data_IF_127593298224
#
_entry.id   IF_127593298224
#
_cell.length_a   1.000
_cell.length_b   1.000
_cell.length_c   1.000
_cell.angle_alpha   90.00
_cell.angle_beta   90.00
_cell.angle_gamma   90.00
#
_symmetry.space_group_name_H-M   'P 1'
#
loop_
_entity.id
_entity.type
_entity.pdbx_description
1 polymer ?
#
# COMPACT_ATOMS: atom_id res chain seq x y z
N UNK A 1 -25.47 9.34 16.98
CA UNK A 1 -24.24 10.23 16.47
C UNK A 1 -23.87 8.68 14.53
N UNK A 2 -23.88 9.70 14.06
CA UNK A 2 -23.57 9.07 12.82
C UNK A 2 -22.14 9.31 12.24
N UNK A 3 -21.41 7.63 11.98
CA UNK A 3 -20.36 7.35 11.32
C UNK A 3 -19.94 7.75 10.02
N UNK A 4 -19.58 8.79 9.57
CA UNK A 4 -19.33 9.06 8.06
C UNK A 4 -17.47 8.45 7.68
N UNK A 5 -17.69 7.68 6.61
CA UNK A 5 -16.44 6.96 6.01
C UNK A 5 -16.56 7.57 4.52
N UNK A 6 -15.40 8.24 4.38
CA UNK A 6 -15.15 9.24 3.66
C UNK A 6 -14.28 8.07 2.16
N UNK A 7 -15.48 8.22 1.04
CA UNK A 7 -15.07 7.24 -0.12
C UNK A 7 -14.58 8.32 -1.23
N UNK A 8 -13.68 8.66 -2.30
CA UNK A 8 -13.56 9.76 -3.16
C UNK A 8 -14.28 10.17 -3.56
N UNK A 9 -15.77 10.26 -4.27
CA UNK A 9 -16.91 10.98 -4.50
C UNK A 9 -18.37 10.36 -3.71
N UNK A 10 -17.96 9.90 -3.38
CA UNK A 10 -19.24 9.33 -2.39
C UNK A 10 -18.69 9.09 -0.40
N UNK A 11 -20.17 8.96 0.31
CA UNK A 11 -19.48 9.14 1.65
C UNK A 11 -20.58 7.83 2.01
N UNK A 12 -19.72 6.64 3.04
CA UNK A 12 -20.01 6.06 3.47
C UNK A 12 -21.20 6.70 4.84
N UNK A 13 -22.16 6.04 5.49
CA UNK A 13 -22.64 6.60 6.50
C UNK A 13 -23.70 5.46 7.41
N UNK A 14 -23.53 5.64 8.58
CA UNK A 14 -23.80 4.88 9.55
C UNK A 14 -24.04 5.13 10.97
N UNK A 15 -25.36 4.85 10.71
CA UNK A 15 -25.63 5.74 12.52
C UNK A 15 -25.81 4.27 13.51
N UNK A 16 -24.95 4.52 14.54
CA UNK A 16 -24.83 4.05 16.05
C UNK A 16 -25.18 4.82 17.16
N UNK A 17 -26.05 3.95 17.60
CA UNK A 17 -27.17 4.26 19.04
C UNK A 17 -28.08 3.62 18.92
N UNK A 18 -28.81 3.19 20.23
CA UNK A 18 -29.77 3.07 20.35
C UNK A 18 -30.64 4.03 20.44
N UNK A 19 -30.99 4.99 19.68
CA UNK A 19 -31.87 5.93 20.11
C UNK A 19 -33.01 5.79 18.47
N UNK A 20 -34.01 5.56 19.03
CA UNK A 20 -34.70 4.96 17.54
C UNK A 20 -35.45 6.13 16.95
N UNK A 21 -35.94 7.36 18.11
CA UNK A 21 -36.32 9.03 16.81
C UNK A 21 -34.71 9.07 15.69
N UNK A 22 -33.65 9.52 16.41
CA UNK A 22 -32.57 9.56 15.36
C UNK A 22 -32.65 8.50 14.46
N UNK A 23 -32.96 7.07 14.33
CA UNK A 23 -32.84 6.17 13.63
C UNK A 23 -33.73 6.59 12.75
N UNK A 24 -34.76 6.78 13.32
CA UNK A 24 -36.30 7.18 11.96
C UNK A 24 -35.74 8.10 10.92
N UNK A 25 -35.34 9.26 11.74
CA UNK A 25 -35.09 10.34 11.08
C UNK A 25 -33.62 10.46 10.28
N UNK A 26 -32.66 9.43 10.76
CA UNK A 26 -31.48 9.32 9.62
C UNK A 26 -32.17 8.46 8.37
N UNK A 27 -32.40 7.30 8.77
CA UNK A 27 -33.25 6.34 7.54
C UNK A 27 -34.19 7.29 6.92
N UNK A 28 -35.14 8.20 6.87
CA UNK A 28 -35.75 9.03 6.32
C UNK A 28 -34.72 9.85 5.17
N UNK A 29 -33.64 10.56 5.81
CA UNK A 29 -32.50 11.64 4.95
C UNK A 29 -32.34 10.48 3.85
N UNK A 30 -31.36 9.14 4.44
CA UNK A 30 -30.92 8.21 3.77
C UNK A 30 -31.55 7.36 2.78
N UNK A 31 -33.03 7.49 2.72
CA UNK A 31 -34.05 7.44 1.88
C UNK A 31 -33.79 8.25 0.57
N UNK A 32 -34.29 9.93 1.28
CA UNK A 32 -33.87 10.43 -0.01
C UNK A 32 -33.16 10.39 -0.20
N UNK A 33 -31.88 10.37 0.00
CA UNK A 33 -30.71 10.44 -0.97
C UNK A 33 -30.41 9.39 -2.30
N UNK A 34 -31.31 8.57 -1.99
CA UNK A 34 -30.95 7.10 -2.82
C UNK A 34 -30.03 6.68 -2.96
N UNK A 35 -29.74 6.08 -1.14
CA UNK A 35 -28.66 5.69 -0.81
C UNK A 35 -28.66 3.89 -1.37
N UNK A 36 -27.33 3.66 -1.42
CA UNK A 36 -27.72 2.11 -1.42
C UNK A 36 -26.48 1.42 -0.42
N UNK A 37 -27.08 0.18 0.59
CA UNK A 37 -26.40 -0.18 1.49
C UNK A 37 -24.98 -1.22 0.86
N UNK A 38 -24.11 -1.14 1.24
CA UNK A 38 -23.08 -1.72 1.10
C UNK A 38 -23.03 -3.23 1.78
N UNK A 39 -23.34 -4.19 1.10
CA UNK A 39 -22.61 -5.67 2.36
C UNK A 39 -21.60 -5.15 2.55
N UNK A 40 -20.67 -5.50 2.74
CA UNK A 40 -19.22 -5.80 3.17
C UNK A 40 -18.87 -4.54 3.79
N UNK A 41 -19.07 -3.66 3.76
CA UNK A 41 -18.84 -2.41 4.82
C UNK A 41 -20.40 -2.18 6.22
N UNK A 42 -21.10 -2.79 5.26
CA UNK A 42 -22.78 -2.35 6.31
C UNK A 42 -22.75 -0.57 6.40
N UNK A 43 -22.20 -0.16 5.61
CA UNK A 43 -22.56 1.10 5.64
C UNK A 43 -23.58 1.80 4.15
N UNK A 44 -24.59 2.68 4.38
CA UNK A 44 -24.53 3.75 3.27
C UNK A 44 -24.45 4.52 2.19
N UNK A 45 -23.83 3.95 1.15
CA UNK A 45 -23.27 4.66 -0.06
C UNK A 45 -24.16 5.47 -0.17
N UNK A 46 -23.64 7.42 -0.24
CA UNK A 46 -24.56 8.31 -0.55
C UNK A 46 -23.19 9.27 -1.59
N UNK A 47 -24.21 10.01 -1.92
CA UNK A 47 -22.95 11.40 -3.25
C UNK A 47 -22.51 12.19 -2.16
N UNK A 48 -21.36 12.72 -2.22
CA UNK A 48 -20.56 13.28 -1.23
C UNK A 48 -21.50 14.59 -1.16
N UNK A 49 -22.24 15.27 -2.27
CA UNK A 49 -22.62 16.31 -2.30
C UNK A 49 -23.70 16.38 -0.80
N UNK A 50 -24.27 15.29 0.07
CA UNK A 50 -25.04 15.74 0.44
C UNK A 50 -24.86 15.48 2.59
N UNK A 51 -22.87 15.40 2.42
CA UNK A 51 -22.11 15.65 3.69
C UNK A 51 -23.05 16.82 4.37
N UNK A 52 -22.86 17.85 4.16
CA UNK A 52 -23.44 19.05 4.81
C UNK A 52 -24.30 19.12 5.45
N UNK A 53 -25.73 18.42 4.61
CA UNK A 53 -26.94 17.86 5.15
C UNK A 53 -26.56 16.65 6.36
N UNK A 54 -25.92 15.64 6.35
CA UNK A 54 -26.19 14.79 7.21
C UNK A 54 -25.54 15.67 8.42
N UNK A 55 -24.51 16.42 8.83
CA UNK A 55 -23.15 17.37 9.33
C UNK A 55 -24.12 18.25 10.31
N UNK A 56 -25.14 18.50 9.78
CA UNK A 56 -26.26 19.38 9.90
C UNK A 56 -27.68 19.41 10.40
N UNK A 57 -27.60 17.80 10.47
CA UNK A 57 -28.76 17.31 11.50
C UNK A 57 -28.34 16.04 12.43
N UNK A 58 -27.28 16.12 12.61
CA UNK A 58 -26.32 14.78 13.41
C UNK A 58 -25.02 14.86 13.76
N UNK A 59 -24.98 14.77 15.25
CA UNK A 59 -23.34 14.79 15.76
C UNK A 59 -22.76 13.75 14.73
N UNK A 60 -21.69 13.94 13.98
CA UNK A 60 -21.14 13.24 13.37
C UNK A 60 -19.69 12.98 13.83
N UNK A 61 -19.07 11.46 13.48
CA UNK A 61 -17.40 11.26 13.42
C UNK A 61 -17.43 11.53 12.24
N UNK A 62 -16.38 11.14 11.98
CA UNK A 62 -15.88 10.81 10.40
C UNK A 62 -14.45 9.74 10.71
N UNK A 63 -14.80 8.81 10.24
CA UNK A 63 -13.89 7.55 9.91
C UNK A 63 -13.02 7.71 8.88
N UNK A 64 -11.55 8.10 9.39
CA UNK A 64 -10.64 7.70 8.13
C UNK A 64 -10.55 6.84 7.61
N UNK A 65 -10.28 6.26 6.32
CA UNK A 65 -9.69 5.03 6.14
C UNK A 65 -8.21 4.44 6.23
N UNK A 66 -8.52 3.30 7.48
CA UNK A 66 -7.53 3.04 7.36
C UNK A 66 -6.14 2.82 6.39
N UNK A 67 -6.43 3.38 5.18
CA UNK A 67 -4.94 2.98 4.59
C UNK A 67 -5.05 4.18 3.93
N UNK A 68 -5.68 5.74 4.55
CA UNK A 68 -5.61 7.22 4.02
C UNK A 68 -4.20 7.36 4.03
N UNK A 69 -3.25 6.87 4.99
CA UNK A 69 -1.93 7.61 5.06
C UNK A 69 -0.69 6.60 5.03
N UNK A 70 -1.38 5.58 3.81
CA UNK A 70 -0.30 4.70 3.20
C UNK A 70 0.18 5.32 1.99
N UNK A 71 2.00 4.79 2.64
CA UNK A 71 2.99 5.95 1.49
C UNK A 71 3.15 7.09 1.39
N UNK A 72 2.40 7.86 3.11
CA UNK A 72 2.91 9.34 2.91
C UNK A 72 4.62 9.98 2.99
N UNK A 73 5.17 8.77 3.03
CA UNK A 73 6.55 8.71 3.11
C UNK A 73 7.60 8.80 1.91
N UNK A 74 6.67 8.68 0.39
CA UNK A 74 6.42 8.88 -0.74
C UNK A 74 7.05 9.96 -1.01
N UNK A 75 8.10 10.11 -2.32
CA UNK A 75 7.89 11.07 -2.93
C UNK A 75 7.20 11.75 -4.02
N UNK A 76 6.06 10.62 -3.98
CA UNK A 76 4.92 11.34 -4.58
C UNK A 76 3.62 10.38 -4.10
N UNK A 77 2.57 11.31 -3.65
CA UNK A 77 1.64 10.44 -2.70
C UNK A 77 0.85 9.56 -3.58
N UNK A 78 0.77 8.09 -3.19
CA UNK A 78 0.14 7.19 -4.02
C UNK A 78 -1.90 7.40 -4.15
N UNK A 79 -2.38 6.86 -5.10
CA UNK A 79 -3.80 7.04 -5.58
C UNK A 79 -4.22 6.42 -4.27
N UNK A 80 -5.06 6.44 -4.34
CA UNK A 80 -6.54 5.75 -3.24
C UNK A 80 -6.38 4.09 -3.46
N UNK A 81 -6.41 3.69 -4.69
CA UNK A 81 -6.28 2.20 -4.82
C UNK A 81 -5.19 1.51 -4.87
N UNK A 82 -4.26 2.48 -4.84
CA UNK A 82 -2.76 2.48 -4.52
C UNK A 82 -2.71 2.14 -3.47
N UNK A 83 -2.78 3.03 -1.96
CA UNK A 83 -2.99 2.65 -0.92
C UNK A 83 -3.77 1.64 -0.17
N UNK A 84 -4.61 1.35 -0.67
CA UNK A 84 -5.32 0.30 -0.33
C UNK A 84 -4.84 -0.97 -0.72
N UNK A 85 -4.28 -1.20 -1.63
CA UNK A 85 -2.92 -1.99 -2.22
C UNK A 85 -2.07 -1.98 -1.16
N UNK A 86 -1.56 -1.55 -0.84
CA UNK A 86 -0.21 -0.98 0.19
C UNK A 86 -0.70 -1.64 1.47
N UNK A 87 -1.97 -1.13 2.34
CA UNK A 87 -2.33 -1.51 2.82
C UNK A 87 -2.91 -2.78 3.24
N UNK A 88 -3.34 -3.53 2.11
CA UNK A 88 -3.86 -4.97 1.79
C UNK A 88 -2.65 -6.03 2.20
N UNK A 89 -1.47 -5.23 1.44
CA UNK A 89 -0.17 -6.34 1.37
C UNK A 89 0.30 -6.17 3.40
N UNK A 90 0.36 -4.81 3.57
CA UNK A 90 1.10 -4.81 5.22
C UNK A 90 0.62 -6.15 5.66
N UNK A 91 -1.06 -5.67 5.54
CA UNK A 91 -1.45 -6.38 6.62
C UNK A 91 -1.80 -8.21 5.87
N UNK A 92 -1.04 -8.52 4.79
CA UNK A 92 -1.34 -9.81 4.38
C UNK A 92 0.37 -10.20 3.73
N UNK A 93 1.12 -10.47 4.70
CA UNK A 93 2.76 -10.37 4.24
C UNK A 93 2.94 -11.74 3.48
N UNK A 94 2.05 -12.52 2.77
CA UNK A 94 2.08 -13.68 1.65
C UNK A 94 0.80 -13.25 0.73
N UNK A 95 0.67 -11.78 -0.13
CA UNK A 95 -0.02 -11.76 -0.53
C UNK A 95 0.23 -11.46 -2.33
N UNK A 96 -0.65 -11.14 -2.95
CA UNK A 96 -0.23 -11.06 -4.41
C UNK A 96 -1.07 -10.04 -5.08
N UNK A 97 -0.38 -9.12 -5.89
CA UNK A 97 -0.95 -7.82 -6.09
C UNK A 97 -1.56 -8.39 -7.61
N UNK A 98 -2.77 -8.27 -8.37
CA UNK A 98 -3.46 -8.08 -9.53
C UNK A 98 -3.79 -7.02 -9.90
N UNK A 99 -3.29 -6.19 -10.74
CA UNK A 99 -4.08 -5.12 -11.65
C UNK A 99 -3.44 -4.91 -12.82
N UNK A 100 -4.00 -4.40 -13.71
CA UNK A 100 -3.67 -4.05 -15.08
C UNK A 100 -2.78 -3.41 -15.11
N UNK A 101 -2.05 -3.95 -16.24
CA UNK A 101 -0.82 -2.95 -16.57
C UNK A 101 -1.13 -1.72 -17.06
N UNK A 102 0.14 -0.56 -16.09
CA UNK A 102 0.09 0.91 -15.91
C UNK A 102 -0.51 1.31 -14.96
N UNK A 103 -1.09 0.04 -13.94
CA UNK A 103 -2.07 0.46 -12.62
C UNK A 103 -0.68 1.15 -11.47
N UNK A 104 0.49 1.03 -11.98
CA UNK A 104 1.50 1.47 -10.49
C UNK A 104 2.07 0.70 -9.47
N UNK A 105 1.93 -0.79 -10.09
CA UNK A 105 2.22 -2.40 -9.15
C UNK A 105 3.55 -1.74 -8.65
N UNK A 106 4.39 -1.13 -9.57
CA UNK A 106 5.77 -0.42 -8.70
C UNK A 106 5.86 0.34 -7.71
N UNK A 107 4.84 1.33 -7.64
CA UNK A 107 4.53 2.01 -6.34
C UNK A 107 3.90 1.10 -5.50
N UNK A 108 2.76 0.47 -5.69
CA UNK A 108 2.59 -0.28 -4.52
C UNK A 108 3.71 -1.38 -3.63
N UNK A 109 4.67 -1.75 -4.18
CA UNK A 109 5.71 -2.83 -4.03
C UNK A 109 6.89 -1.92 -3.13
N UNK A 110 6.83 -0.41 -3.58
CA UNK A 110 7.95 0.30 -2.80
C UNK A 110 6.90 1.37 -1.76
N UNK A 111 5.72 1.27 -1.46
CA UNK A 111 4.73 1.55 -0.23
C UNK A 111 4.70 0.66 0.55
N UNK A 112 4.87 -0.48 0.25
CA UNK A 112 4.44 -1.60 1.25
C UNK A 112 6.08 -2.04 1.95
N UNK A 113 6.66 -1.71 1.08
CA UNK A 113 8.35 -2.09 1.97
C UNK A 113 8.38 -0.67 3.07
N UNK A 114 8.23 0.69 2.85
CA UNK A 114 8.15 1.71 3.19
C UNK A 114 7.33 1.48 4.29
N UNK A 115 5.98 1.23 4.25
CA UNK A 115 4.98 1.15 5.52
C UNK A 115 5.47 0.02 6.53
N UNK A 116 6.19 -1.41 5.79
CA UNK A 116 7.40 -2.51 6.99
C UNK A 116 8.17 -1.91 7.28
N UNK A 117 8.98 -0.61 7.32
CA UNK A 117 10.17 -0.12 7.98
C UNK A 117 9.68 0.64 8.84
N UNK A 118 8.38 1.71 8.59
CA UNK A 118 7.60 2.32 9.42
C UNK A 118 6.94 2.17 10.55
N UNK A 119 6.50 0.36 10.43
CA UNK A 119 5.73 -0.02 11.43
C UNK A 119 6.87 -0.56 12.27
N UNK A 120 8.16 -0.86 12.03
CA UNK A 120 8.84 -1.54 12.59
C UNK A 120 8.73 -3.30 12.30
N UNK A 121 8.50 -3.44 11.33
CA UNK A 121 8.21 -5.13 10.81
C UNK A 121 9.43 -5.26 10.41
N UNK A 122 10.47 -4.67 9.86
CA UNK A 122 11.55 -5.18 9.47
C UNK A 122 12.04 -3.98 10.08
N UNK A 123 13.53 -4.60 9.75
CA UNK A 123 14.34 -3.16 9.67
C UNK A 123 15.73 -3.90 8.90
N UNK A 124 15.79 -4.95 7.69
CA UNK A 124 16.44 -5.55 7.00
C UNK A 124 16.33 -5.20 5.87
N UNK A 125 17.22 -5.25 5.11
CA UNK A 125 17.36 -5.06 3.37
C UNK A 125 16.37 -6.02 2.88
N UNK A 126 15.43 -5.19 2.05
CA UNK A 126 14.47 -6.16 1.11
C UNK A 126 14.93 -6.36 -0.08
N UNK A 127 14.70 -7.47 -1.14
CA UNK A 127 14.88 -7.81 -1.92
C UNK A 127 13.55 -7.95 -3.10
N UNK A 128 13.88 -7.37 -4.83
CA UNK A 128 13.02 -7.61 -5.38
C UNK A 128 13.66 -8.11 -6.59
N UNK A 129 12.89 -9.45 -6.76
CA UNK A 129 13.28 -10.25 -8.13
C UNK A 129 12.32 -9.56 -9.44
N UNK A 130 13.33 -9.34 -10.51
CA UNK A 130 12.51 -9.33 -11.45
C UNK A 130 13.01 -9.53 -12.45
N UNK A 131 12.42 -9.29 -14.07
CA UNK A 131 13.09 -9.96 -15.55
C UNK A 131 14.77 -8.87 -15.53
N UNK A 132 15.55 -9.58 -15.97
CA UNK A 132 17.15 -9.12 -16.45
C UNK A 132 16.57 -7.64 -16.91
N UNK A 133 16.23 -7.63 -17.79
CA UNK A 133 15.66 -6.37 -18.70
C UNK A 133 14.92 -5.25 -17.37
N UNK A 134 14.11 -5.41 -16.82
CA UNK A 134 13.81 -4.19 -15.89
C UNK A 134 14.79 -4.02 -14.32
N UNK A 135 15.69 -4.91 -14.60
CA UNK A 135 16.62 -4.93 -13.37
C UNK A 135 17.52 -2.99 -12.94
N UNK A 136 17.45 -2.85 -13.81
CA UNK A 136 17.77 -1.24 -13.88
C UNK A 136 16.74 -0.55 -13.76
N UNK A 137 16.00 -0.69 -14.34
CA UNK A 137 14.65 0.24 -14.51
C UNK A 137 13.99 0.87 -12.84
N UNK A 138 14.08 -0.66 -12.30
CA UNK A 138 13.57 -0.71 -11.00
C UNK A 138 14.32 -0.22 -9.95
N UNK A 139 15.67 -0.01 -10.24
CA UNK A 139 16.13 1.04 -9.41
C UNK A 139 16.33 2.09 -9.66
N UNK A 140 15.97 2.89 -10.57
CA UNK A 140 15.44 4.61 -10.81
C UNK A 140 13.83 4.52 -10.40
N UNK A 141 12.87 3.94 -10.73
CA UNK A 141 12.09 3.96 -10.36
C UNK A 141 11.86 4.57 -8.08
N UNK A 142 12.36 3.14 -7.95
CA UNK A 142 12.94 3.14 -5.96
C UNK A 142 13.28 4.61 -5.80
N UNK A 143 14.46 5.06 -6.39
CA UNK A 143 14.98 6.23 -6.25
C UNK A 143 14.27 7.36 -6.72
N UNK A 144 13.24 7.57 -7.82
CA UNK A 144 12.49 8.76 -8.04
C UNK A 144 11.33 8.71 -6.94
N UNK A 145 11.15 7.18 -6.16
CA UNK A 145 9.04 7.50 -5.76
C UNK A 145 9.66 7.48 -3.96
N UNK A 146 11.03 7.18 -3.92
CA UNK A 146 11.64 6.88 -2.29
C UNK A 146 13.00 7.80 -1.44
N UNK A 147 12.85 7.39 -0.62
CA UNK A 147 14.13 7.95 -0.22
C UNK A 147 15.26 6.68 -0.40
N UNK A 148 15.07 5.58 -0.74
CA UNK A 148 15.39 3.97 -0.43
C UNK A 148 16.73 3.81 -1.23
N UNK A 149 17.81 3.80 -0.34
CA UNK A 149 19.15 2.87 -1.07
C UNK A 149 18.79 1.82 -2.11
N UNK A 150 18.57 1.96 -3.43
CA UNK A 150 18.33 0.73 -4.65
C UNK A 150 19.87 -0.30 -5.15
N UNK A 151 20.23 -1.28 -5.27
CA UNK A 151 21.39 -0.96 -6.17
C UNK A 151 20.99 -2.78 -6.47
N UNK A 152 21.65 -2.70 -7.77
CA UNK A 152 21.36 -3.86 -8.78
C UNK A 152 22.25 -4.56 -7.99
N UNK A 153 21.38 -5.90 -8.04
CA UNK A 153 23.07 -6.98 -7.80
C UNK A 153 22.95 -8.41 -8.64
N UNK A 154 24.04 -8.39 -9.35
CA UNK A 154 24.71 -9.15 -10.07
C UNK A 154 25.42 -10.52 -9.90
N UNK A 155 25.69 -11.24 -10.27
CA UNK A 155 26.29 -12.88 -9.69
C UNK A 155 28.32 -12.19 -9.81
N UNK A 156 28.58 -13.10 -8.67
CA UNK A 156 30.31 -12.63 -8.94
C UNK A 156 30.66 -12.42 -9.77
N UNK A 157 30.67 -13.83 -11.18
CA UNK A 157 31.39 -13.43 -12.05
C UNK A 157 31.61 -12.42 -12.89
N UNK A 158 29.68 -11.11 -13.23
CA UNK A 158 29.58 -10.31 -13.78
C UNK A 158 30.25 -9.31 -12.81
N UNK A 159 30.07 -9.12 -11.49
CA UNK A 159 30.31 -7.89 -10.94
C UNK A 159 31.70 -7.92 -10.23
N UNK A 160 32.37 -9.09 -10.51
CA UNK A 160 33.57 -9.05 -10.23
C UNK A 160 34.47 -8.79 -9.15
N UNK A 161 35.25 -7.36 -8.69
CA UNK A 161 35.70 -6.49 -7.60
C UNK A 161 34.61 -5.96 -6.92
N UNK A 162 33.49 -5.81 -7.56
CA UNK A 162 32.06 -5.19 -6.85
C UNK A 162 31.39 -5.98 -6.26
N UNK A 163 31.80 -7.11 -5.96
CA UNK A 163 30.09 -8.29 -5.73
C UNK A 163 30.28 -7.96 -4.69
N UNK A 164 31.01 -7.80 -3.46
CA UNK A 164 30.85 -7.61 -1.88
C UNK A 164 30.04 -6.01 -1.68
N UNK A 165 30.45 -5.12 -2.42
CA UNK A 165 29.81 -3.91 -2.05
C UNK A 165 28.61 -3.69 -2.70
N UNK A 166 28.04 -4.56 -3.10
CA UNK A 166 26.42 -4.76 -4.00
C UNK A 166 25.82 -4.70 -2.81
N UNK A 167 25.85 -5.40 -1.24
CA UNK A 167 25.63 -5.80 -0.46
C UNK A 167 25.62 -4.69 0.73
N UNK A 168 26.14 -3.71 0.68
CA UNK A 168 26.82 -2.80 2.02
C UNK A 168 25.53 -1.42 1.33
N UNK A 169 25.38 -0.89 2.52
CA UNK A 169 24.29 0.40 2.75
C UNK A 169 23.61 0.66 1.12
N UNK A 170 22.58 -0.84 2.01
CA UNK A 170 21.40 -0.97 0.45
C UNK A 170 20.22 -1.00 1.53
N UNK A 171 18.97 -0.45 0.79
CA UNK A 171 17.50 -0.62 1.57
C UNK A 171 16.60 -1.95 0.77
N UNK A 172 17.29 -1.31 -0.20
CA UNK A 172 16.38 -2.29 -1.59
C UNK A 172 17.04 -3.31 -2.61
N UNK A 173 17.56 -4.43 -2.67
CA UNK A 173 18.24 -5.32 -3.63
C UNK A 173 17.66 -5.54 -4.59
N UNK A 174 17.50 -4.94 -5.90
CA UNK A 174 17.00 -5.45 -7.32
C UNK A 174 17.57 -6.72 -8.12
N UNK A 175 17.45 -7.42 -8.16
CA UNK A 175 18.06 -8.75 -9.11
C UNK A 175 17.11 -9.70 -9.95
N UNK A 176 17.46 -10.28 -10.96
CA UNK A 176 17.00 -10.88 -11.89
C UNK A 176 16.92 -12.18 -11.35
N UNK A 177 15.83 -13.24 -11.43
CA UNK A 177 15.83 -15.02 -11.74
C UNK A 177 17.03 -15.85 -11.49
N UNK A 178 17.84 -15.65 -12.48
CA UNK A 178 19.01 -15.89 -12.54
C UNK A 178 20.05 -15.23 -11.98
N UNK A 179 20.26 -14.66 -11.39
CA UNK A 179 20.96 -14.00 -10.06
C UNK A 179 20.56 -14.78 -9.02
N UNK A 180 19.44 -14.79 -8.61
CA UNK A 180 18.71 -15.07 -7.15
C UNK A 180 18.74 -16.88 -7.58
N UNK A 181 19.62 -17.74 -8.11
CA UNK A 181 19.82 -18.98 -8.09
C UNK A 181 21.35 -19.03 -8.17
N UNK A 182 22.02 -17.91 -7.76
CA UNK A 182 23.24 -18.26 -7.37
C UNK A 182 23.81 -18.55 -5.96
N UNK A 183 24.25 -19.47 -5.36
CA UNK A 183 24.83 -19.85 -4.39
C UNK A 183 25.12 -18.58 -3.56
N UNK A 184 26.35 -17.95 -3.84
CA UNK A 184 27.03 -17.02 -3.38
C UNK A 184 26.15 -15.91 -3.39
N UNK A 185 24.97 -15.36 -4.56
CA UNK A 185 24.43 -14.35 -4.20
C UNK A 185 23.24 -14.44 -2.67
N UNK A 186 22.59 -16.09 -2.67
CA UNK A 186 21.74 -16.51 -2.06
C UNK A 186 22.46 -16.38 -0.04
N UNK A 187 23.65 -16.97 -0.29
CA UNK A 187 24.51 -16.76 0.91
C UNK A 187 24.58 -15.23 1.35
N UNK A 188 24.93 -14.65 0.53
CA UNK A 188 24.66 -13.19 0.86
C UNK A 188 23.43 -12.50 1.35
N UNK A 189 22.42 -12.85 1.05
CA UNK A 189 21.18 -12.59 1.15
C UNK A 189 20.78 -13.36 2.50
N UNK A 190 21.33 -14.20 2.83
CA UNK A 190 21.11 -14.70 4.33
C UNK A 190 22.13 -14.14 5.19
N UNK A 191 23.25 -13.89 5.25
CA UNK A 191 24.56 -13.39 5.90
C UNK A 191 23.43 -11.68 6.19
N UNK A 192 22.73 -11.00 5.28
CA UNK A 192 21.82 -9.86 5.54
C UNK A 192 20.91 -10.26 6.44
N UNK A 193 20.37 -11.43 6.81
CA UNK A 193 18.98 -11.79 7.10
C UNK A 193 17.81 -11.13 6.41
N UNK A 194 17.80 -11.30 5.14
CA UNK A 194 16.65 -10.48 4.26
C UNK A 194 15.15 -10.96 4.63
N UNK A 195 14.32 -10.51 4.92
CA UNK A 195 12.75 -10.98 5.22
C UNK A 195 11.89 -10.44 4.44
N UNK A 196 12.33 -9.79 3.38
CA UNK A 196 10.92 -9.28 2.76
C UNK A 196 11.73 -9.65 1.14
N UNK A 197 10.75 -10.68 0.69
CA UNK A 197 11.00 -10.69 -0.92
C UNK A 197 10.09 -10.47 -1.74
N UNK A 198 10.02 -9.47 -2.96
CA UNK A 198 8.82 -9.27 -4.14
C UNK A 198 9.70 -9.79 -5.07
N UNK A 199 8.02 -10.34 -5.90
CA UNK A 199 8.46 -10.94 -7.21
C UNK A 199 7.98 -10.12 -7.99
N UNK A 200 8.09 -9.88 -9.39
CA UNK A 200 7.38 -9.07 -10.49
C UNK A 200 8.10 -9.71 -11.85
#
# INVERSE_FOLDING_TARGET
>A
MIQILKLNNNIGVNHIGNNKEEFLKFFSIIKSCNAKKDPQTNYFIIDSQYLDLIESEFETETILQPWEDMGADMKLPPYSYQKEAIYFCLNNLNSLIIYPPGTGKTIMCIGTYLELLKHNITDKPGVICVKASLKYQWVKEIEKFSNLRAKAVDTPAKAKKKFDSQFEDVDLMVLNYETFKNDKVVQKLIDKEVEVIMLD
#
